data_IF_434287520637
#
_entry.id   IF_434287520637
#
_cell.length_a   1.000
_cell.length_b   1.000
_cell.length_c   1.000
_cell.angle_alpha   90.00
_cell.angle_beta   90.00
_cell.angle_gamma   90.00
#
_symmetry.space_group_name_H-M   'P 1'
#
loop_
_entity.id
_entity.type
_entity.pdbx_description
1 polymer ?
#
# COMPACT_ATOMS: atom_id res chain seq x y z
N UNK A 1 7.21 -7.69 20.41
CA UNK A 1 5.99 -7.72 20.88
C UNK A 1 4.85 -7.66 19.82
N UNK A 2 4.76 -6.38 18.92
CA UNK A 2 4.21 -6.26 18.18
C UNK A 2 4.15 -7.26 17.07
N UNK A 3 4.56 -7.27 16.46
CA UNK A 3 5.15 -8.69 15.42
C UNK A 3 4.31 -10.03 16.05
N UNK A 4 5.27 -10.43 16.60
CA UNK A 4 4.51 -11.48 17.54
C UNK A 4 3.02 -11.82 18.25
N UNK A 5 3.04 -10.39 18.48
CA UNK A 5 1.09 -10.46 19.26
C UNK A 5 0.51 -10.47 18.00
N UNK A 6 0.58 -9.98 16.80
CA UNK A 6 -0.26 -10.00 16.05
C UNK A 6 0.07 -11.64 15.53
N UNK A 7 1.12 -12.26 14.89
CA UNK A 7 1.27 -13.99 14.18
C UNK A 7 0.86 -14.69 15.33
N UNK A 8 0.81 -14.39 16.54
CA UNK A 8 0.46 -15.16 17.72
C UNK A 8 -1.46 -14.97 18.19
N UNK A 9 -1.78 -14.27 17.49
CA UNK A 9 -3.38 -14.24 17.42
C UNK A 9 -3.70 -13.27 18.44
N UNK A 10 -2.97 -13.08 19.39
CA UNK A 10 -2.90 -12.16 20.58
C UNK A 10 -3.89 -10.61 20.68
N UNK A 11 -3.43 -10.20 20.00
CA UNK A 11 -3.73 -8.93 19.33
C UNK A 11 -3.58 -8.59 18.06
N UNK A 12 -5.28 -7.49 17.92
CA UNK A 12 -5.50 -7.00 16.39
C UNK A 12 -4.18 -6.29 15.92
N UNK A 13 -4.00 -5.41 15.23
CA UNK A 13 -3.07 -4.73 14.77
C UNK A 13 -3.31 -3.41 15.45
N UNK A 14 -4.27 -3.03 15.84
CA UNK A 14 -5.23 -1.47 16.26
C UNK A 14 -4.28 -1.75 17.83
N UNK A 15 -4.40 -2.78 18.55
CA UNK A 15 -4.48 -3.17 19.69
C UNK A 15 -2.81 -3.25 20.23
N UNK A 16 -1.59 -4.02 18.99
CA UNK A 16 -0.67 -4.49 19.02
C UNK A 16 0.52 -2.97 18.87
N UNK A 17 -0.36 -2.06 18.34
CA UNK A 17 0.31 -0.56 17.60
C UNK A 17 -0.20 0.20 19.36
N UNK A 18 -1.08 0.26 19.86
CA UNK A 18 -1.52 0.56 21.07
C UNK A 18 0.00 -0.12 22.51
N UNK A 19 -0.06 -1.08 22.59
CA UNK A 19 1.15 -1.90 23.28
C UNK A 19 2.31 -1.51 22.88
N UNK A 20 2.72 -1.52 21.44
CA UNK A 20 3.81 -1.39 21.12
C UNK A 20 4.10 0.60 21.23
N UNK A 21 3.43 1.35 21.33
CA UNK A 21 3.08 2.46 22.02
C UNK A 21 3.73 2.61 23.83
N UNK A 22 2.75 2.12 24.46
CA UNK A 22 2.99 1.96 26.18
C UNK A 22 4.58 1.27 25.69
N UNK A 23 4.95 0.32 25.35
CA UNK A 23 6.35 -0.21 25.97
C UNK A 23 7.22 0.83 25.21
N UNK A 24 7.48 1.18 24.18
CA UNK A 24 8.33 2.14 24.11
C UNK A 24 7.90 3.30 25.21
N UNK A 25 6.97 4.14 25.66
CA UNK A 25 7.25 4.95 26.34
C UNK A 25 7.66 4.25 27.73
N UNK A 26 7.68 3.09 28.13
CA UNK A 26 7.91 2.73 29.38
C UNK A 26 9.24 2.50 29.17
N UNK A 27 10.20 2.32 28.11
CA UNK A 27 11.49 1.63 27.93
C UNK A 27 12.67 4.12 28.08
N UNK A 28 10.91 4.38 27.48
CA UNK A 28 12.03 5.81 27.20
C UNK A 28 12.09 6.44 28.74
N UNK A 29 10.84 6.30 29.81
CA UNK A 29 10.82 6.91 30.72
C UNK A 29 11.97 6.22 31.49
N UNK A 30 12.22 4.47 31.61
CA UNK A 30 13.52 3.88 32.71
C UNK A 30 14.38 4.16 32.01
N UNK A 31 14.76 4.73 30.73
CA UNK A 31 16.27 5.09 30.50
C UNK A 31 16.10 6.46 30.58
N UNK A 32 15.57 7.31 31.42
CA UNK A 32 15.35 8.86 31.72
C UNK A 32 15.63 9.88 30.61
N UNK A 33 15.50 9.27 29.73
CA UNK A 33 15.39 10.26 27.80
C UNK A 33 14.61 10.94 27.72
N UNK A 34 12.80 10.97 28.43
CA UNK A 34 11.87 11.55 27.99
C UNK A 34 11.89 12.62 29.29
N UNK A 35 11.61 13.93 28.53
CA UNK A 35 10.99 14.97 28.87
C UNK A 35 9.48 15.09 28.31
N UNK A 36 8.57 15.50 28.96
CA UNK A 36 7.06 15.63 29.14
C UNK A 36 6.81 16.17 27.95
N UNK A 37 7.93 17.65 27.72
CA UNK A 37 7.72 18.07 26.28
C UNK A 37 7.83 17.32 25.40
N UNK A 38 9.06 16.52 25.24
CA UNK A 38 9.33 15.40 23.99
C UNK A 38 8.08 14.77 23.87
N UNK A 39 6.82 13.95 24.47
CA UNK A 39 6.02 13.49 24.60
C UNK A 39 4.82 14.29 23.74
N UNK A 40 4.90 15.36 24.15
CA UNK A 40 4.06 16.51 23.42
C UNK A 40 4.32 16.34 22.20
N UNK A 41 5.20 16.46 21.68
CA UNK A 41 6.12 17.01 20.14
C UNK A 41 5.19 15.86 19.68
N UNK A 42 5.92 14.48 19.79
CA UNK A 42 5.52 13.10 19.43
C UNK A 42 3.88 13.01 19.30
N UNK A 43 3.12 13.57 20.30
CA UNK A 43 2.01 13.17 20.33
C UNK A 43 1.35 14.22 18.82
N UNK A 44 1.56 15.44 19.17
CA UNK A 44 1.27 16.43 17.80
C UNK A 44 1.96 16.37 16.67
N UNK A 45 3.31 15.77 16.64
CA UNK A 45 3.47 15.06 15.23
C UNK A 45 2.40 13.88 14.49
N UNK A 46 2.07 13.28 15.54
CA UNK A 46 1.23 12.02 15.15
C UNK A 46 0.21 12.84 14.81
N UNK A 47 -0.96 13.44 15.50
CA UNK A 47 -1.73 14.49 15.31
C UNK A 47 -1.94 14.63 13.59
N UNK A 48 -0.72 15.73 13.62
CA UNK A 48 -0.60 16.05 12.57
C UNK A 48 -0.61 15.36 11.28
N UNK A 49 -0.29 13.99 11.26
CA UNK A 49 -0.29 13.18 10.01
C UNK A 49 -1.39 12.43 10.26
N UNK A 50 -1.92 11.95 11.71
CA UNK A 50 -3.48 11.89 11.42
C UNK A 50 -4.03 12.32 10.98
N UNK A 51 -4.49 13.53 10.93
CA UNK A 51 -5.21 14.46 10.51
C UNK A 51 -4.93 14.59 8.46
N UNK A 52 -3.72 14.94 8.20
CA UNK A 52 -3.94 14.31 6.64
C UNK A 52 -4.17 13.71 5.90
N UNK A 53 -4.09 12.26 6.92
CA UNK A 53 -4.91 10.68 6.47
C UNK A 53 -6.71 11.07 6.46
N UNK A 54 -7.28 11.75 7.68
CA UNK A 54 -8.11 11.63 7.47
C UNK A 54 -9.02 12.63 6.57
N UNK A 55 -8.36 13.88 6.41
CA UNK A 55 -8.69 15.11 5.21
C UNK A 55 -8.46 14.23 3.93
N UNK A 56 -7.48 13.32 3.52
CA UNK A 56 -7.90 12.72 2.28
C UNK A 56 -8.81 11.19 2.31
N UNK A 57 -9.07 10.99 3.52
CA UNK A 57 -10.15 9.72 4.01
C UNK A 57 -11.67 10.33 2.95
N UNK A 58 -11.46 11.68 3.51
CA UNK A 58 -13.01 12.56 3.56
C UNK A 58 -13.17 12.19 1.64
N UNK A 59 -11.98 13.44 1.43
CA UNK A 59 -12.25 13.18 0.15
C UNK A 59 -12.27 12.01 -1.04
N UNK A 60 -11.67 10.81 -0.72
CA UNK A 60 -12.32 9.76 -0.62
C UNK A 60 -13.60 9.15 -1.01
N UNK A 61 -14.49 9.29 0.57
CA UNK A 61 -15.44 9.27 0.50
C UNK A 61 -16.24 9.96 -0.58
N UNK A 62 -16.07 11.37 -0.31
CA UNK A 62 -16.70 11.92 -1.60
C UNK A 62 -16.84 11.76 -2.66
N UNK A 63 -15.68 11.43 -3.32
CA UNK A 63 -14.86 10.67 -4.26
C UNK A 63 -15.77 9.39 -4.54
N UNK A 64 -15.82 8.65 -3.85
CA UNK A 64 -16.29 6.67 -3.69
C UNK A 64 -18.09 7.52 -3.96
N UNK A 65 -18.52 8.25 -3.66
CA UNK A 65 -20.39 8.68 -3.52
C UNK A 65 -20.40 9.11 -4.70
N UNK A 66 -19.63 9.80 -5.48
CA UNK A 66 -19.73 10.12 -6.80
C UNK A 66 -19.80 9.43 -7.90
N UNK A 67 -18.76 8.49 -7.38
CA UNK A 67 -18.25 7.26 -8.43
C UNK A 67 -19.38 6.28 -8.30
N UNK A 68 -20.28 5.74 -7.26
CA UNK A 68 -21.31 5.16 -6.70
C UNK A 68 -22.64 5.68 -7.28
N UNK A 69 -22.50 7.15 -7.63
CA UNK A 69 -23.69 7.77 -8.39
C UNK A 69 -23.40 7.83 -9.56
N UNK A 70 -22.05 8.04 -10.65
CA UNK A 70 -22.24 7.66 -12.08
C UNK A 70 -22.01 6.15 -12.69
N UNK A 71 -21.88 5.38 -11.46
CA UNK A 71 -21.66 3.99 -12.26
C UNK A 71 -20.67 3.44 -12.62
N UNK A 72 -19.69 4.83 -12.61
CA UNK A 72 -18.60 4.66 -13.73
C UNK A 72 -17.72 3.81 -13.85
N UNK A 73 -17.42 2.54 -12.50
CA UNK A 73 -16.42 1.70 -11.99
C UNK A 73 -17.36 0.58 -12.52
N UNK A 74 -18.73 0.51 -12.41
CA UNK A 74 -19.33 -0.55 -13.24
C UNK A 74 -19.60 -0.72 -14.50
N UNK A 75 -19.86 0.10 -15.67
CA UNK A 75 -19.57 0.86 -16.82
C UNK A 75 -18.41 0.74 -17.47
N UNK A 76 -17.07 0.29 -16.67
CA UNK A 76 -15.77 0.16 -17.14
C UNK A 76 -15.47 -0.83 -17.05
N UNK A 77 -15.82 -1.73 -15.92
CA UNK A 77 -15.88 -3.51 -15.67
C UNK A 77 -16.43 -4.05 -16.86
N UNK A 78 -17.74 -3.20 -17.13
CA UNK A 78 -18.87 -4.01 -18.25
C UNK A 78 -18.11 -4.05 -19.63
N UNK A 79 -17.60 -2.53 -20.32
CA UNK A 79 -16.94 -2.42 -20.96
C UNK A 79 -15.98 -3.51 -21.31
N UNK A 80 -14.78 -3.61 -20.55
CA UNK A 80 -13.49 -4.33 -20.35
C UNK A 80 -14.04 -5.65 -20.39
N UNK A 81 -15.25 -6.59 -19.49
CA UNK A 81 -15.35 -7.91 -19.84
C UNK A 81 -15.85 -7.68 -21.50
N UNK A 82 -16.99 -6.74 -22.16
CA UNK A 82 -17.98 -7.18 -23.37
C UNK A 82 -16.53 -7.04 -24.25
N UNK A 83 -15.38 -6.32 -24.10
CA UNK A 83 -14.34 -6.78 -24.94
C UNK A 83 -13.30 -7.80 -25.41
N UNK A 84 -13.84 -9.19 -24.15
CA UNK A 84 -13.15 -10.54 -24.23
C UNK A 84 -11.74 -10.43 -23.93
N UNK A 85 -10.87 -9.56 -23.22
CA UNK A 85 -9.96 -9.01 -23.04
C UNK A 85 -9.13 -10.14 -22.50
N UNK A 86 -7.85 -10.51 -22.52
CA UNK A 86 -7.02 -11.83 -21.59
C UNK A 86 -7.10 -10.93 -20.10
N UNK A 87 -7.53 -11.29 -18.98
CA UNK A 87 -7.35 -11.14 -18.05
C UNK A 87 -5.96 -10.74 -17.16
N UNK A 88 -5.18 -11.74 -17.15
CA UNK A 88 -4.03 -11.02 -17.02
C UNK A 88 -2.76 -9.61 -17.93
N UNK A 89 -3.85 -9.55 -19.47
CA UNK A 89 -3.44 -8.37 -20.30
C UNK A 89 -4.04 -7.04 -19.33
N UNK A 90 -5.54 -7.13 -19.04
CA UNK A 90 -5.77 -6.45 -18.09
C UNK A 90 -5.22 -5.61 -17.20
N UNK A 91 -4.81 -6.74 -16.30
CA UNK A 91 -3.85 -7.01 -14.70
C UNK A 91 -2.87 -5.82 -15.12
N UNK A 92 -1.91 -6.14 -16.05
CA UNK A 92 -0.79 -6.12 -16.25
C UNK A 92 -0.41 -4.57 -16.60
N UNK A 93 -1.42 -4.17 -17.61
CA UNK A 93 -1.96 -2.50 -17.54
C UNK A 93 -2.30 -1.72 -16.77
N UNK A 94 -3.45 -2.49 -15.65
CA UNK A 94 -3.68 -1.99 -14.03
C UNK A 94 -2.48 -1.67 -13.66
N UNK A 95 -1.91 -2.79 -13.19
CA UNK A 95 -0.31 -2.61 -12.23
C UNK A 95 1.07 -1.88 -13.21
N UNK A 96 0.69 -1.71 -14.13
CA UNK A 96 1.85 -0.49 -14.83
C UNK A 96 1.17 1.18 -14.72
N UNK A 97 -0.29 1.13 -14.58
CA UNK A 97 -0.85 2.37 -14.20
C UNK A 97 -0.21 2.58 -12.75
N UNK A 98 -0.43 1.74 -11.51
CA UNK A 98 -0.15 2.07 -10.55
C UNK A 98 0.91 2.26 -10.19
N UNK A 99 2.12 1.44 -11.09
CA UNK A 99 3.58 2.15 -11.00
C UNK A 99 3.63 3.54 -11.10
N UNK A 100 2.86 3.80 -12.58
CA UNK A 100 3.44 5.31 -12.89
C UNK A 100 2.53 6.56 -11.65
N UNK A 101 1.41 5.97 -11.14
CA UNK A 101 0.54 6.76 -10.27
C UNK A 101 1.29 6.78 -9.13
N UNK A 102 1.93 5.63 -8.38
CA UNK A 102 2.48 5.47 -7.26
C UNK A 102 3.55 6.09 -6.98
N UNK A 103 4.18 6.31 -8.63
CA UNK A 103 5.57 7.61 -8.68
C UNK A 103 5.07 8.79 -8.54
N UNK A 104 3.81 9.07 -8.57
CA UNK A 104 3.49 10.74 -8.28
C UNK A 104 2.54 11.01 -7.03
N UNK A 105 1.92 9.77 -6.55
CA UNK A 105 0.69 9.93 -5.69
C UNK A 105 1.25 9.41 -4.17
N UNK A 106 1.21 10.27 -3.09
CA UNK A 106 1.08 9.23 -1.68
C UNK A 106 0.89 7.86 -1.72
N UNK A 107 0.94 6.91 -0.61
CA UNK A 107 0.39 5.39 -0.62
C UNK A 107 -1.44 5.52 -0.52
N UNK A 108 -1.29 6.06 0.86
CA UNK A 108 -2.82 5.90 1.08
C UNK A 108 -3.67 6.69 0.28
N UNK A 109 -2.91 7.90 -0.11
CA UNK A 109 -4.25 8.81 -0.97
C UNK A 109 -4.28 7.87 -2.47
N UNK A 110 -3.20 7.43 -3.08
CA UNK A 110 -3.29 6.55 -4.13
C UNK A 110 -4.62 5.15 -4.06
N UNK A 111 -4.37 4.19 -3.08
CA UNK A 111 -4.93 2.82 -2.66
C UNK A 111 -6.46 3.24 -2.61
N UNK A 112 -6.65 4.38 -1.70
CA UNK A 112 -7.66 5.15 -1.80
C UNK A 112 -9.24 5.54 -2.49
N UNK A 113 -8.02 6.38 -3.30
CA UNK A 113 -8.76 7.14 -4.61
C UNK A 113 -8.78 5.80 -5.63
N UNK A 114 -7.64 4.94 -6.14
CA UNK A 114 -8.06 3.80 -6.89
C UNK A 114 -8.83 2.80 -6.87
N UNK A 115 -8.52 2.11 -5.60
CA UNK A 115 -9.29 0.88 -5.97
C UNK A 115 -10.86 0.81 -5.15
N UNK A 116 -11.79 1.77 -4.91
CA UNK A 116 -13.21 1.65 -5.59
C UNK A 116 -13.44 1.66 -7.21
N UNK A 117 -12.36 2.51 -7.67
CA UNK A 117 -12.36 2.42 -9.45
C UNK A 117 -12.29 0.87 -10.14
N UNK A 118 -10.74 0.53 -9.71
CA UNK A 118 -10.06 -0.79 -10.25
C UNK A 118 -10.62 -1.94 -9.62
N UNK A 119 -11.15 -2.08 -8.69
CA UNK A 119 -11.72 -3.13 -7.61
C UNK A 119 -12.74 -4.18 -8.14
N UNK A 120 -13.88 -3.33 -8.91
CA UNK A 120 -15.02 -3.68 -9.50
C UNK A 120 -14.62 -4.56 -11.19
N UNK A 121 -13.41 -3.53 -11.82
CA UNK A 121 -12.81 -4.42 -12.80
C UNK A 121 -12.11 -5.32 -12.80
N UNK A 122 -11.55 -6.03 -11.32
CA UNK A 122 -10.23 -6.87 -11.02
C UNK A 122 -11.12 -8.48 -11.06
N UNK A 123 -12.40 -8.05 -9.80
CA UNK A 123 -13.35 -9.10 -9.21
C UNK A 123 -14.37 -9.48 -10.44
N UNK A 124 -14.42 -8.35 -11.89
CA UNK A 124 -15.40 -9.11 -12.93
C UNK A 124 -14.85 -9.97 -14.06
N UNK A 125 -13.09 -10.15 -13.82
CA UNK A 125 -12.66 -10.69 -14.78
C UNK A 125 -12.39 -12.31 -13.92
N UNK A 126 -12.62 -13.32 -14.63
CA UNK A 126 -12.48 -14.45 -13.81
C UNK A 126 -10.46 -14.68 -14.23
N UNK A 127 -9.59 -15.30 -12.83
CA UNK A 127 -8.31 -14.96 -12.95
C UNK A 127 -7.96 -16.48 -12.65
N UNK A 128 -9.13 -17.70 -12.74
CA UNK A 128 -9.11 -18.98 -12.49
C UNK A 128 -8.80 -18.88 -11.07
N UNK A 129 -9.07 -18.03 -10.53
CA UNK A 129 -8.70 -18.42 -8.63
C UNK A 129 -10.36 -18.89 -7.84
N UNK A 130 -10.52 -19.40 -7.12
CA UNK A 130 -11.50 -20.48 -6.29
C UNK A 130 -12.78 -19.72 -6.23
N UNK A 131 -12.39 -18.00 -5.79
CA UNK A 131 -13.47 -17.20 -5.34
C UNK A 131 -13.14 -16.08 -5.49
N UNK A 132 -13.88 -15.15 -5.21
CA UNK A 132 -14.04 -13.88 -5.60
C UNK A 132 -13.38 -12.68 -4.56
N UNK A 133 -13.11 -13.64 -3.15
CA UNK A 133 -12.16 -13.50 -2.18
C UNK A 133 -10.23 -13.57 -2.27
N UNK A 134 -10.32 -14.36 -2.78
CA UNK A 134 -9.30 -15.19 -2.90
C UNK A 134 -8.71 -13.95 -4.30
N UNK A 135 -9.32 -13.04 -5.16
CA UNK A 135 -9.28 -12.58 -5.83
C UNK A 135 -8.78 -11.07 -5.31
N UNK A 136 -9.87 -10.66 -4.36
CA UNK A 136 -9.76 -9.30 -4.07
C UNK A 136 -8.28 -9.29 -2.69
N UNK A 137 -8.03 -10.39 -1.66
CA UNK A 137 -6.92 -10.29 -1.03
C UNK A 137 -5.59 -10.46 -2.27
N UNK A 138 -5.62 -11.10 -3.10
CA UNK A 138 -4.81 -10.89 -4.09
C UNK A 138 -4.22 -10.02 -4.57
N UNK A 139 -5.30 -9.13 -5.18
CA UNK A 139 -5.23 -7.40 -5.76
C UNK A 139 -4.58 -7.19 -4.94
N UNK A 140 -5.26 -6.58 -3.64
CA UNK A 140 -4.87 -6.04 -2.41
C UNK A 140 -3.06 -6.08 -2.39
N UNK A 141 -2.78 -7.49 -2.49
CA UNK A 141 -1.12 -7.67 -1.80
C UNK A 141 -0.19 -7.06 -3.32
N UNK A 142 -1.00 -7.23 -4.28
CA UNK A 142 -0.34 -7.10 -5.72
C UNK A 142 -0.29 -5.26 -5.74
N UNK A 143 -1.26 -4.54 -5.40
CA UNK A 143 -1.51 -3.68 -5.32
C UNK A 143 -0.57 -2.51 -4.62
N UNK A 144 -0.26 -2.78 -2.95
CA UNK A 144 0.36 -3.15 -1.70
C UNK A 144 1.64 -2.85 -2.36
N UNK A 145 2.24 -4.11 -3.08
CA UNK A 145 3.53 -4.33 -3.62
C UNK A 145 3.67 -3.21 -4.73
N UNK A 146 3.00 -2.85 -5.70
CA UNK A 146 3.20 -2.13 -6.82
C UNK A 146 3.33 -0.38 -6.26
N UNK A 147 2.65 -0.41 -5.05
CA UNK A 147 2.49 1.40 -4.48
C UNK A 147 4.13 1.48 -3.61
N UNK A 148 4.56 0.14 -2.98
CA UNK A 148 5.99 0.33 -2.64
C UNK A 148 7.01 0.03 -3.90
N UNK A 149 6.95 -0.04 -4.87
CA UNK A 149 7.73 0.16 -6.10
C UNK A 149 7.36 1.40 -6.78
N UNK A 150 6.34 2.11 -6.56
CA UNK A 150 6.46 3.58 -7.04
C UNK A 150 7.15 4.24 -6.32
N UNK A 151 6.84 4.45 -4.91
CA UNK A 151 7.50 5.25 -3.91
C UNK A 151 9.02 5.22 -3.97
N UNK A 152 9.36 4.28 -4.74
CA UNK A 152 11.20 4.03 -4.35
C UNK A 152 11.57 3.85 -6.20
N UNK A 153 11.18 4.11 -7.39
CA UNK A 153 10.82 4.42 -8.14
C UNK A 153 11.38 5.34 -8.86
N UNK A 154 11.92 5.72 -9.84
CA UNK A 154 12.11 7.19 -10.64
C UNK A 154 11.11 7.37 -11.32
N UNK A 155 10.48 8.48 -11.25
CA UNK A 155 10.57 9.77 -11.35
C UNK A 155 10.50 11.09 -10.32
N UNK A 156 9.31 11.05 -9.06
CA UNK A 156 9.38 11.58 -7.61
C UNK A 156 10.01 10.62 -6.73
N UNK A 157 9.71 9.41 -6.30
CA UNK A 157 10.77 8.54 -5.83
C UNK A 157 10.48 8.88 -4.00
N UNK A 158 9.20 9.17 -4.12
CA UNK A 158 9.34 9.82 -2.48
C UNK A 158 10.05 9.74 -1.79
N UNK A 159 10.62 8.34 -1.18
CA UNK A 159 11.23 8.09 -0.43
C UNK A 159 12.78 8.17 -0.62
N UNK A 160 13.27 7.68 -1.70
CA UNK A 160 14.67 8.17 -1.60
C UNK A 160 14.91 9.50 -1.88
N UNK A 161 14.04 10.51 -2.71
CA UNK A 161 13.83 12.18 -2.40
C UNK A 161 14.38 12.17 -0.80
N UNK A 162 13.44 12.02 -0.02
CA UNK A 162 13.12 12.35 1.71
C UNK A 162 14.82 11.65 2.20
N UNK A 163 15.02 10.51 1.52
CA UNK A 163 16.46 10.25 1.93
C UNK A 163 18.06 11.15 1.55
N UNK A 164 17.58 11.59 0.10
CA UNK A 164 18.91 12.27 -0.41
C UNK A 164 18.25 13.95 0.11
N UNK A 165 17.20 13.90 0.71
CA UNK A 165 17.41 15.67 1.39
C UNK A 165 17.88 15.74 3.07
N UNK A 166 17.83 14.51 3.41
CA UNK A 166 18.68 14.43 4.44
C UNK A 166 20.11 13.80 4.27
N UNK A 167 20.68 13.23 3.61
CA UNK A 167 21.89 13.38 2.73
C UNK A 167 22.58 13.90 1.69
N UNK A 168 22.46 15.48 2.13
CA UNK A 168 22.69 16.18 0.66
C UNK A 168 24.20 16.19 0.28
N UNK A 169 25.25 15.21 1.12
CA UNK A 169 27.18 15.52 -0.11
C UNK A 169 26.59 14.11 -0.80
N UNK A 170 24.90 13.46 -0.57
CA UNK A 170 25.51 12.23 -2.25
C UNK A 170 24.17 12.83 -3.06
N UNK A 171 25.05 13.18 -4.33
CA UNK A 171 24.03 13.11 -5.29
C UNK A 171 22.92 12.05 -5.98
N UNK A 172 22.00 12.44 -6.01
CA UNK A 172 20.50 11.94 -5.93
C UNK A 172 20.67 10.70 -7.15
N UNK A 173 21.52 11.16 -8.22
CA UNK A 173 22.08 9.71 -9.45
C UNK A 173 22.54 8.70 -8.63
N UNK A 174 23.57 9.15 -7.71
CA UNK A 174 24.19 7.82 -7.24
C UNK A 174 23.10 7.14 -6.19
N UNK A 175 22.15 7.79 -5.29
CA UNK A 175 21.35 7.23 -4.28
C UNK A 175 20.31 5.97 -5.36
N UNK A 176 19.86 6.43 -6.29
CA UNK A 176 18.93 5.77 -6.80
C UNK A 176 19.97 4.63 -8.21
N UNK A 177 21.13 4.76 -8.16
CA UNK A 177 22.01 4.08 -9.01
C UNK A 177 21.88 2.29 -7.78
N UNK A 178 21.85 2.79 -6.14
CA UNK A 178 21.44 1.91 -5.63
C UNK A 178 20.18 1.56 -5.13
N UNK A 179 19.48 1.88 -5.51
CA UNK A 179 18.31 1.65 -5.22
C UNK A 179 17.43 0.95 -6.45
N UNK A 180 18.14 1.04 -7.67
CA UNK A 180 17.18 -0.23 -8.72
C UNK A 180 17.88 -1.42 -8.58
N UNK A 181 18.86 -2.23 -7.93
CA UNK A 181 18.81 -3.36 -7.52
C UNK A 181 17.57 -3.95 -6.26
N UNK A 182 17.24 -2.71 -5.82
CA UNK A 182 16.01 -3.24 -5.14
C UNK A 182 14.50 -3.37 -5.85
N UNK A 183 14.50 -2.36 -6.88
CA UNK A 183 13.79 -2.09 -7.74
C UNK A 183 13.41 -3.26 -8.60
N UNK A 184 14.75 -3.69 -8.96
CA UNK A 184 14.76 -5.04 -10.23
C UNK A 184 14.36 -5.91 -9.28
N UNK A 185 14.59 -6.26 -7.99
CA UNK A 185 13.96 -7.35 -7.25
C UNK A 185 12.65 -7.47 -6.86
N UNK A 186 12.11 -6.02 -6.66
CA UNK A 186 11.13 -5.91 -6.20
C UNK A 186 9.89 -6.16 -7.55
N UNK A 187 10.57 -5.85 -8.74
CA UNK A 187 9.39 -5.99 -9.56
C UNK A 187 9.83 -7.79 -9.92
N UNK A 188 10.70 -8.01 -9.68
CA UNK A 188 11.22 -10.11 -9.93
C UNK A 188 10.01 -10.51 -8.89
N UNK A 189 9.73 -10.10 -8.02
CA UNK A 189 8.77 -10.70 -7.13
C UNK A 189 7.83 -10.09 -7.14
N UNK A 190 7.18 -9.33 -8.04
CA UNK A 190 5.75 -9.04 -8.53
C UNK A 190 5.69 -9.82 -9.68
N UNK A 191 6.57 -10.23 -10.30
CA UNK A 191 5.74 -10.82 -11.88
C UNK A 191 5.72 -12.54 -11.14
N UNK A 192 6.39 -12.75 -10.00
CA UNK A 192 6.34 -14.05 -8.87
C UNK A 192 5.01 -14.06 -8.76
N UNK A 193 4.41 -13.25 -8.03
CA UNK A 193 3.70 -12.87 -7.42
C UNK A 193 2.05 -13.24 -8.53
N UNK A 194 2.35 -12.45 -9.50
CA UNK A 194 1.24 -12.40 -10.79
C UNK A 194 1.39 -13.83 -11.11
N UNK A 195 2.51 -14.40 -11.48
CA UNK A 195 2.44 -15.61 -12.32
C UNK A 195 2.06 -16.89 -11.45
N UNK A 196 2.59 -16.77 -9.75
CA UNK A 196 1.89 -17.72 -9.16
C UNK A 196 1.04 -17.14 -7.71
N UNK A 197 -0.21 -17.00 -8.12
CA UNK A 197 -1.15 -16.36 -7.00
C UNK A 197 -1.27 -17.12 -5.69
N UNK A 198 -0.75 -18.56 -5.58
CA UNK A 198 0.02 -19.56 -4.69
C UNK A 198 0.50 -19.08 -3.60
N UNK A 199 1.25 -18.16 -3.96
CA UNK A 199 2.51 -17.68 -3.34
C UNK A 199 1.70 -16.50 -2.28
N UNK A 200 0.89 -16.08 -2.93
CA UNK A 200 0.32 -15.03 -1.98
C UNK A 200 -0.98 -15.67 -0.96
N UNK A 201 -1.81 -16.83 -1.64
CA UNK A 201 -2.86 -16.88 -0.92
C UNK A 201 -2.70 -18.00 -0.31
N UNK A 202 -1.53 -19.13 -0.12
CA UNK A 202 -0.99 -20.14 0.55
C UNK A 202 -0.92 -19.97 1.85
N UNK A 203 -0.45 -18.99 2.59
CA UNK A 203 -0.15 -18.31 3.88
C UNK A 203 -2.19 -18.18 4.53
N UNK A 204 -2.95 -17.50 3.77
CA UNK A 204 -4.35 -17.00 4.15
C UNK A 204 -5.20 -18.81 3.72
N UNK A 205 -5.14 -19.55 3.10
CA UNK A 205 -5.55 -20.93 2.88
C UNK A 205 -5.11 -21.92 4.15
N UNK A 206 -3.99 -21.68 4.86
CA UNK A 206 -3.57 -22.14 5.63
C UNK A 206 -3.81 -21.61 7.23
N UNK A 207 -4.27 -20.78 7.31
CA UNK A 207 -5.07 -20.13 8.27
C UNK A 207 -6.49 -19.41 8.56
N UNK A 208 -6.93 -19.95 7.27
CA UNK A 208 -8.31 -19.87 7.31
C UNK A 208 -8.96 -21.43 7.30
#
# INVERSE_FOLDING_TARGET
>A
IVVGGIYGGVFTPTESAAIGCIGTLAVGVLRGTLKGRHVLEALLATAETTAMIFVILLGAEVFNAFLALSQAPDLLAVWITEQEFPPYGVLAVLLLAYIVLGAVMDELAMILLTLPVFFPVVTALDFGLGSTEETAIWFGILVLVVVGIGLTAPPIGLNVFVISSLARDVPIARTYRGVLPFLATDLVRLALLVAFPALSLWLVRVLS
#
